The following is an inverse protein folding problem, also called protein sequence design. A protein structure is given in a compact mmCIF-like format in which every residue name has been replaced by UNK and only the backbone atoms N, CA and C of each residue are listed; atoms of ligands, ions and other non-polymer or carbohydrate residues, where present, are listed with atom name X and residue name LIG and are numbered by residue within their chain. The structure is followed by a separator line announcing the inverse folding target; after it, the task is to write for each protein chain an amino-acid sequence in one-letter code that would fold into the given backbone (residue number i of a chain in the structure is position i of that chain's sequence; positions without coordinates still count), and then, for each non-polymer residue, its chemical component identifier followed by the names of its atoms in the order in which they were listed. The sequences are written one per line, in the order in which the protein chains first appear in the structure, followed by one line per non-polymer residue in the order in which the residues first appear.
data_IF_073325760275
#
_entry.id   IF_073325760275
#
_cell.length_a   1.000
_cell.length_b   1.000
_cell.length_c   1.000
_cell.angle_alpha   90.00
_cell.angle_beta   90.00
_cell.angle_gamma   90.00
#
_symmetry.space_group_name_H-M   'P 1'
#
loop_
_entity.id
_entity.type
_entity.pdbx_description
1 polymer ?
#
# COMPACT_ATOMS: atom_id res chain seq x y z
N UNK A 1 55.93 -13.67 35.59
CA UNK A 1 55.14 -13.31 34.51
C UNK A 1 54.73 -14.69 33.76
N UNK A 2 54.98 -15.66 34.13
CA UNK A 2 54.81 -16.85 32.92
C UNK A 2 53.07 -17.58 33.28
N UNK A 3 52.37 -17.45 34.03
CA UNK A 3 51.10 -17.84 34.66
C UNK A 3 49.41 -17.83 33.64
N UNK A 4 49.46 -16.83 32.90
CA UNK A 4 48.33 -16.63 32.52
C UNK A 4 48.21 -17.34 30.92
N UNK A 5 49.36 -17.47 30.20
CA UNK A 5 49.07 -17.92 28.53
C UNK A 5 49.30 -19.64 28.92
N UNK A 6 49.52 -20.22 29.47
CA UNK A 6 49.61 -21.93 29.73
C UNK A 6 48.13 -22.17 29.71
N UNK A 7 47.28 -21.68 30.32
CA UNK A 7 45.87 -21.67 30.88
C UNK A 7 44.06 -21.84 29.61
N UNK A 8 44.66 -20.77 28.81
CA UNK A 8 44.02 -20.56 27.88
C UNK A 8 44.60 -21.50 26.69
N UNK A 9 45.36 -22.17 26.73
CA UNK A 9 46.37 -23.16 25.77
C UNK A 9 45.51 -24.42 26.21
N UNK A 10 45.27 -24.53 27.40
CA UNK A 10 45.11 -26.07 27.89
C UNK A 10 43.74 -26.36 27.72
N UNK A 11 42.65 -25.48 27.42
CA UNK A 11 40.97 -25.45 27.75
C UNK A 11 40.95 -25.87 25.83
N UNK A 12 41.67 -25.26 25.02
CA UNK A 12 41.76 -25.78 23.54
C UNK A 12 41.83 -27.10 23.44
N UNK A 13 43.03 -27.04 24.31
CA UNK A 13 44.16 -29.10 23.49
C UNK A 13 43.41 -29.80 24.27
N UNK A 14 42.80 -29.84 25.53
CA UNK A 14 41.74 -30.38 26.20
C UNK A 14 40.23 -31.21 25.58
N UNK A 15 39.62 -30.07 25.27
CA UNK A 15 38.61 -30.41 25.00
C UNK A 15 38.33 -29.68 23.16
N UNK A 16 38.89 -29.98 22.23
CA UNK A 16 39.30 -29.52 21.13
C UNK A 16 37.88 -29.52 20.08
N UNK A 17 36.86 -30.65 20.78
CA UNK A 17 35.33 -30.82 19.79
C UNK A 17 34.55 -30.09 20.49
N UNK A 18 34.47 -29.37 21.60
CA UNK A 18 33.75 -28.38 22.35
C UNK A 18 34.14 -26.90 21.93
N UNK A 19 35.55 -26.59 21.91
CA UNK A 19 35.95 -25.62 21.12
C UNK A 19 35.95 -25.34 19.75
N UNK A 20 35.67 -26.29 19.15
CA UNK A 20 35.05 -26.41 17.41
C UNK A 20 33.93 -26.09 17.69
N UNK A 21 32.98 -26.71 18.50
CA UNK A 21 31.38 -26.24 18.61
C UNK A 21 31.22 -24.62 18.89
N UNK A 22 31.64 -24.61 20.21
CA UNK A 22 31.31 -23.13 20.37
C UNK A 22 32.14 -21.94 19.30
N UNK A 23 33.46 -22.46 18.82
CA UNK A 23 33.40 -21.26 17.81
C UNK A 23 32.99 -21.45 16.23
N UNK A 24 31.88 -22.51 15.93
CA UNK A 24 31.12 -22.56 14.94
C UNK A 24 29.72 -21.87 15.10
N UNK A 25 29.25 -21.97 16.90
CA UNK A 25 28.04 -21.41 17.08
C UNK A 25 28.25 -20.03 16.99
N UNK A 26 29.66 -19.49 17.33
CA UNK A 26 29.80 -17.77 17.37
C UNK A 26 29.84 -17.42 16.07
N UNK A 27 30.55 -18.33 15.31
CA UNK A 27 30.71 -18.00 13.63
C UNK A 27 29.27 -17.84 12.56
N UNK A 28 28.24 -18.76 13.49
CA UNK A 28 26.58 -19.12 13.03
C UNK A 28 26.31 -17.35 13.53
N UNK A 29 26.21 -17.18 14.44
CA UNK A 29 25.30 -16.28 15.59
C UNK A 29 25.81 -14.90 14.47
N UNK A 30 27.71 -14.42 14.72
CA UNK A 30 27.89 -13.56 13.78
C UNK A 30 27.74 -13.01 12.43
N UNK A 31 27.78 -14.56 11.57
CA UNK A 31 26.99 -14.23 10.26
C UNK A 31 25.44 -13.91 10.26
N UNK A 32 24.65 -14.17 11.22
CA UNK A 32 23.67 -13.79 11.53
C UNK A 32 23.30 -12.61 11.88
N UNK A 33 24.14 -11.95 12.82
CA UNK A 33 24.09 -10.49 12.88
C UNK A 33 24.15 -9.50 12.02
N UNK A 34 25.53 -9.33 11.22
CA UNK A 34 25.94 -9.43 10.16
C UNK A 34 25.11 -9.36 8.88
N UNK A 35 24.16 -10.07 8.41
CA UNK A 35 22.97 -10.41 7.97
C UNK A 35 22.18 -9.08 8.12
N UNK A 36 21.41 -9.76 9.35
CA UNK A 36 20.47 -8.47 10.09
C UNK A 36 20.85 -6.90 9.93
N UNK A 37 22.05 -6.85 9.89
CA UNK A 37 22.44 -5.45 10.50
C UNK A 37 22.92 -5.28 8.59
N UNK A 38 23.27 -5.68 7.50
CA UNK A 38 23.40 -5.26 6.16
C UNK A 38 21.72 -5.30 5.34
N UNK A 39 20.78 -6.32 5.95
CA UNK A 39 19.43 -6.35 5.70
C UNK A 39 19.12 -4.86 6.07
N UNK A 40 18.96 -4.03 7.66
CA UNK A 40 18.63 -2.95 7.98
C UNK A 40 19.34 -2.07 7.61
N UNK A 41 20.49 -1.91 7.64
CA UNK A 41 20.70 -0.59 6.18
C UNK A 41 20.75 -0.64 4.91
N UNK A 42 20.22 -1.44 4.11
CA UNK A 42 19.81 -2.07 2.79
C UNK A 42 18.35 -1.23 2.81
N UNK A 43 17.70 -1.91 4.01
CA UNK A 43 15.75 -1.05 4.18
C UNK A 43 15.90 0.25 4.65
N UNK A 44 16.99 0.83 5.33
CA UNK A 44 16.84 1.95 5.66
C UNK A 44 17.28 2.91 4.82
N UNK A 45 18.54 2.58 4.30
CA UNK A 45 18.55 3.51 2.24
C UNK A 45 17.04 3.47 1.55
N UNK A 46 16.72 2.52 1.30
CA UNK A 46 15.56 2.32 0.32
C UNK A 46 14.60 3.38 1.02
N UNK A 47 14.54 3.59 2.31
CA UNK A 47 13.20 4.50 2.97
C UNK A 47 13.56 5.79 3.09
N UNK A 48 15.00 6.28 3.13
CA UNK A 48 15.37 7.10 3.29
C UNK A 48 15.42 7.89 2.18
N UNK A 49 15.74 7.08 1.03
CA UNK A 49 15.99 8.32 0.06
C UNK A 49 14.69 8.94 -0.54
N UNK A 50 13.46 9.43 0.42
CA UNK A 50 12.75 9.70 0.13
C UNK A 50 12.34 11.24 -0.52
N UNK A 51 13.62 12.20 -0.34
CA UNK A 51 13.36 13.36 -0.45
C UNK A 51 12.83 13.77 -2.08
N UNK A 52 13.28 13.28 -2.95
CA UNK A 52 12.92 13.42 -4.16
C UNK A 52 12.16 12.02 -4.39
N UNK A 53 10.63 12.33 -4.74
CA UNK A 53 9.57 11.23 -4.74
C UNK A 53 9.54 11.09 -5.75
N UNK A 54 9.00 12.39 -6.61
CA UNK A 54 8.52 12.17 -7.61
C UNK A 54 8.97 11.22 -9.34
N UNK A 55 10.33 10.85 -9.16
CA UNK A 55 11.36 10.31 -10.31
C UNK A 55 11.20 9.11 -10.01
N UNK A 56 11.16 8.30 -8.58
CA UNK A 56 11.49 7.12 -8.26
C UNK A 56 10.63 6.07 -7.66
N UNK A 57 9.38 6.30 -8.04
CA UNK A 57 8.16 5.76 -8.30
C UNK A 57 7.58 5.87 -9.07
N UNK A 58 7.73 4.11 -9.93
CA UNK A 58 7.00 4.10 -11.00
C UNK A 58 5.71 4.16 -11.03
N UNK A 59 4.83 4.85 -12.15
CA UNK A 59 3.70 5.24 -13.00
C UNK A 59 2.63 5.54 -11.56
N UNK A 60 3.72 5.94 -10.56
CA UNK A 60 3.02 7.45 -9.00
C UNK A 60 2.51 8.82 -9.85
N UNK A 61 1.33 9.15 -10.03
CA UNK A 61 1.00 10.31 -10.68
C UNK A 61 0.76 11.53 -9.93
N UNK A 62 1.31 12.14 -9.27
CA UNK A 62 1.13 13.31 -8.09
C UNK A 62 0.26 14.16 -8.67
N UNK A 63 -0.23 15.02 -7.49
CA UNK A 63 -1.11 16.18 -8.25
C UNK A 63 -0.73 17.48 -7.70
N UNK A 64 -0.87 18.61 -8.48
CA UNK A 64 -0.30 20.05 -8.37
C UNK A 64 -0.28 20.90 -7.15
N UNK A 65 -1.74 20.68 -5.73
CA UNK A 65 -1.22 21.13 -4.99
C UNK A 65 -0.35 20.67 -3.63
N UNK A 66 0.48 21.59 -2.90
CA UNK A 66 1.40 21.30 -1.47
C UNK A 66 0.53 21.01 -0.59
N UNK A 67 -0.38 21.75 -0.17
CA UNK A 67 -1.94 21.56 1.03
C UNK A 67 -1.71 20.42 1.35
N UNK A 68 -1.61 19.50 2.02
CA UNK A 68 -2.08 18.37 3.11
C UNK A 68 -2.97 17.92 2.72
N UNK A 69 -4.22 19.08 3.76
CA UNK A 69 -5.35 19.11 4.02
C UNK A 69 -6.22 18.76 2.57
N UNK A 70 -6.26 19.14 1.53
CA UNK A 70 -6.79 18.85 0.11
C UNK A 70 -6.54 17.91 -0.44
N UNK A 71 -5.19 17.35 -0.22
CA UNK A 71 -4.56 16.24 -1.24
C UNK A 71 -4.96 15.18 -0.83
N UNK A 72 -5.34 14.51 -1.98
CA UNK A 72 -6.11 12.70 -1.83
C UNK A 72 -5.40 11.71 -2.57
N UNK A 73 -5.12 10.72 -2.01
CA UNK A 73 -4.03 9.24 -2.82
C UNK A 73 -5.00 8.31 -3.39
N UNK A 74 -5.28 8.22 -4.64
CA UNK A 74 -5.90 6.98 -4.84
C UNK A 74 -5.45 6.11 -5.08
N UNK A 75 -5.43 4.47 -4.36
CA UNK A 75 -4.65 3.31 -4.51
C UNK A 75 -5.00 2.21 -5.80
N UNK A 76 -5.16 2.58 -6.98
CA UNK A 76 -5.97 1.64 -8.00
C UNK A 76 -5.19 0.21 -8.09
N UNK A 77 -6.25 -0.84 -8.90
CA UNK A 77 -6.12 -1.35 -9.49
C UNK A 77 -5.28 -1.91 -10.75
N UNK A 78 -4.30 -2.01 -11.14
CA UNK A 78 -3.33 -2.31 -12.13
C UNK A 78 -3.58 -0.89 -13.17
N UNK A 79 -2.82 -1.33 -14.69
CA UNK A 79 -2.41 -0.14 -14.72
C UNK A 79 -3.83 0.39 -15.87
N UNK A 80 -4.44 -0.08 -16.32
CA UNK A 80 -5.75 0.13 -17.17
C UNK A 80 -6.73 1.23 -15.90
N UNK A 81 -6.92 0.51 -14.92
CA UNK A 81 -7.44 1.35 -14.14
C UNK A 81 -6.65 2.78 -13.54
N UNK A 82 -5.29 2.66 -13.69
CA UNK A 82 -4.72 4.54 -13.49
C UNK A 82 -4.91 5.04 -15.12
N UNK A 83 -4.90 4.28 -16.24
CA UNK A 83 -5.53 5.45 -17.39
C UNK A 83 -6.70 6.33 -17.59
N UNK A 84 -7.82 5.41 -16.61
CA UNK A 84 -9.27 5.86 -16.66
C UNK A 84 -9.63 6.45 -15.60
N UNK A 85 -8.51 6.64 -13.75
CA UNK A 85 -9.01 7.82 -13.41
C UNK A 85 -7.93 8.85 -13.35
N UNK A 86 -6.62 8.71 -14.37
CA UNK A 86 -5.62 9.79 -14.02
C UNK A 86 -6.70 10.65 -15.49
N UNK A 87 -7.36 10.88 -16.13
CA UNK A 87 -8.63 11.36 -17.08
C UNK A 87 -9.94 11.56 -16.04
N UNK A 88 -10.04 10.76 -15.46
CA UNK A 88 -11.32 11.24 -14.27
C UNK A 88 -10.96 12.17 -13.34
N UNK A 89 -9.51 11.99 -12.82
CA UNK A 89 -9.23 12.85 -11.18
C UNK A 89 -9.20 14.22 -11.74
N UNK A 90 -9.32 14.95 -10.93
CA UNK A 90 -8.90 16.41 -10.59
C UNK A 90 -6.85 16.37 -10.11
N UNK A 91 -6.36 16.62 -11.12
CA UNK A 91 -5.11 17.14 -10.98
C UNK A 91 -4.63 17.88 -10.11
N UNK A 92 -5.42 18.84 -9.83
CA UNK A 92 -5.36 20.01 -8.08
C UNK A 92 -4.76 19.23 -7.15
N UNK A 93 -5.50 18.45 -6.47
CA UNK A 93 -5.25 17.93 -5.42
C UNK A 93 -5.23 16.40 -5.23
N UNK A 94 -5.68 15.69 -6.48
CA UNK A 94 -6.06 13.80 -6.01
C UNK A 94 -4.41 13.30 -7.15
N UNK A 95 -4.12 12.78 -6.47
CA UNK A 95 -2.70 11.54 -6.77
C UNK A 95 -3.15 10.29 -6.98
N UNK A 96 -2.45 9.69 -8.13
CA UNK A 96 -3.06 8.24 -7.95
C UNK A 96 -1.38 6.65 -8.20
N UNK A 97 -1.59 5.99 -7.56
CA UNK A 97 -0.72 4.90 -7.46
C UNK A 97 -1.31 3.63 -8.13
N UNK A 98 -0.96 2.97 -9.18
CA UNK A 98 -1.36 1.78 -9.71
C UNK A 98 -0.64 0.67 -8.43
N UNK A 99 -1.60 -0.56 -8.05
CA UNK A 99 -0.82 -1.51 -7.77
C UNK A 99 -0.96 -2.91 -8.45
N UNK A 100 -0.09 -3.63 -8.82
CA UNK A 100 0.20 -4.37 -10.01
C UNK A 100 0.04 -6.14 -9.12
N UNK A 101 -1.43 -6.80 -9.64
CA UNK A 101 -1.68 -7.68 -8.93
C UNK A 101 -1.90 -7.79 -7.27
N UNK A 102 -2.03 -9.09 -6.97
CA UNK A 102 -1.68 -9.17 -5.34
C UNK A 102 -0.26 -9.15 -4.91
N UNK A 103 -0.73 -8.27 -3.98
CA UNK A 103 0.55 -7.64 -3.10
C UNK A 103 0.80 -8.97 -1.98
N UNK A 104 2.33 -8.40 -1.42
CA UNK A 104 2.62 -9.86 -0.34
C UNK A 104 1.53 -9.71 1.17
N UNK A 105 1.14 -10.86 1.35
CA UNK A 105 0.22 -10.87 2.67
C UNK A 105 1.24 -10.20 3.77
N UNK A 106 1.23 -8.91 4.28
CA UNK A 106 2.10 -8.66 5.47
C UNK A 106 1.24 -8.72 6.95
N UNK A 107 0.18 -9.47 6.76
CA UNK A 107 0.13 -10.41 7.83
C UNK A 107 0.82 -11.47 8.19
N UNK A 108 0.96 -11.97 7.34
CA UNK A 108 1.31 -13.82 7.30
C UNK A 108 2.91 -13.13 6.77
N UNK A 109 3.64 -12.70 6.32
CA UNK A 109 4.80 -12.36 5.94
C UNK A 109 6.20 -11.77 6.95
N UNK A 110 7.21 -12.32 6.91
CA UNK A 110 7.90 -11.69 7.97
C UNK A 110 8.61 -10.26 7.52
N UNK A 111 9.38 -9.45 8.43
CA UNK A 111 9.26 -7.65 7.85
C UNK A 111 10.36 -7.99 6.75
N UNK A 112 11.08 -8.77 6.80
CA UNK A 112 12.83 -8.92 5.82
C UNK A 112 11.74 -8.89 4.81
N UNK A 113 11.27 -9.61 4.26
CA UNK A 113 10.28 -10.19 3.36
C UNK A 113 9.31 -8.83 2.87
N UNK A 114 8.78 -8.23 3.73
CA UNK A 114 7.84 -7.01 3.20
C UNK A 114 8.89 -5.86 2.87
N UNK A 115 9.94 -5.36 3.32
CA UNK A 115 10.47 -4.53 3.22
C UNK A 115 11.65 -4.25 1.88
N UNK A 116 11.65 -6.25 1.11
CA UNK A 116 11.85 -6.21 0.09
C UNK A 116 11.30 -5.91 -1.27
N UNK A 117 9.89 -5.98 -0.78
CA UNK A 117 8.78 -5.56 -1.81
C UNK A 117 8.89 -4.51 -2.39
N UNK A 118 9.06 -4.53 -3.69
CA UNK A 118 9.17 -3.03 -3.79
C UNK A 118 7.88 -2.15 -4.21
N UNK A 119 6.48 -2.54 -4.24
CA UNK A 119 5.37 -2.28 -4.25
C UNK A 119 5.23 -1.79 -3.30
N UNK A 120 5.48 -2.37 -1.99
CA UNK A 120 5.32 -2.52 -0.33
C UNK A 120 5.82 -0.87 0.05
N UNK A 121 7.32 -1.15 -0.37
CA UNK A 121 8.01 0.06 -0.22
C UNK A 121 7.45 1.17 -0.86
N UNK A 122 7.25 1.27 -2.16
CA UNK A 122 6.71 2.26 -2.91
C UNK A 122 5.50 2.71 -2.16
N UNK A 123 4.37 1.97 -1.71
CA UNK A 123 3.51 2.52 -1.06
C UNK A 123 4.31 3.39 0.04
N UNK A 124 4.67 2.86 0.78
CA UNK A 124 5.76 3.22 1.59
C UNK A 124 6.27 5.22 1.87
N UNK A 125 6.78 5.01 1.00
CA UNK A 125 7.14 5.93 0.29
C UNK A 125 6.46 6.72 -0.63
N UNK A 126 5.34 6.97 -0.75
CA UNK A 126 4.20 7.71 -1.16
C UNK A 126 3.15 8.33 -0.07
N UNK A 127 3.10 7.45 1.09
CA UNK A 127 2.09 7.57 2.18
C UNK A 127 3.08 8.89 3.17
N UNK A 128 4.70 8.57 2.55
CA UNK A 128 5.53 8.95 3.80
C UNK A 128 5.66 9.54 5.35
N UNK A 129 4.54 8.85 5.36
CA UNK A 129 4.54 8.87 7.15
C UNK A 129 5.45 7.93 8.03
N UNK A 130 6.25 7.03 7.35
CA UNK A 130 7.21 5.91 8.13
C UNK A 130 6.31 4.55 8.32
N UNK A 131 6.89 3.69 9.14
CA UNK A 131 6.07 2.90 9.37
C UNK A 131 6.35 2.63 11.41
N UNK A 132 5.23 2.20 11.91
CA UNK A 132 4.91 1.48 12.56
C UNK A 132 5.49 -0.18 13.33
N UNK A 133 6.82 0.04 13.19
CA UNK A 133 7.39 -1.68 13.58
C UNK A 133 6.95 -1.90 15.12
N UNK A 134 7.10 -2.49 15.59
CA UNK A 134 6.46 -3.54 16.70
C UNK A 134 7.63 -4.47 17.19
N UNK A 135 8.55 -4.93 16.49
CA UNK A 135 9.66 -5.25 16.31
C UNK A 135 11.03 -4.40 17.04
N UNK A 136 11.70 -4.85 18.13
CA UNK A 136 12.80 -4.28 19.32
C UNK A 136 14.03 -4.39 18.29
N UNK A 137 13.96 -5.18 17.16
CA UNK A 137 15.20 -4.95 16.04
C UNK A 137 15.17 -4.24 15.55
N UNK A 138 14.26 -2.85 14.97
CA UNK A 138 13.49 -2.19 13.86
C UNK A 138 13.28 -1.11 14.16
N UNK A 139 12.53 -0.78 15.66
CA UNK A 139 12.50 -0.01 16.16
C UNK A 139 13.36 1.25 15.22
N UNK A 140 14.45 1.67 14.73
CA UNK A 140 15.89 2.83 14.56
C UNK A 140 14.76 2.95 12.81
N UNK A 141 14.59 1.87 12.46
CA UNK A 141 13.70 2.09 10.84
C UNK A 141 12.94 3.16 11.09
N UNK A 142 13.06 4.03 9.79
CA UNK A 142 12.22 5.20 9.38
C UNK A 142 10.92 5.37 10.33
N UNK A 143 11.12 5.97 11.60
CA UNK A 143 10.00 6.37 12.53
C UNK A 143 8.97 6.27 12.00
N UNK A 144 7.54 6.24 12.31
CA UNK A 144 6.48 6.81 12.18
C UNK A 144 6.04 8.26 12.75
N UNK A 145 5.60 8.67 11.91
CA UNK A 145 5.06 10.17 11.83
C UNK A 145 3.73 10.56 11.70
N UNK A 146 2.52 10.74 11.92
CA UNK A 146 1.16 11.05 11.35
C UNK A 146 1.68 12.12 10.43
N UNK A 147 2.12 13.59 10.96
CA UNK A 147 2.49 14.93 10.61
C UNK A 147 3.11 14.80 9.58
N UNK A 148 3.80 13.69 8.72
CA UNK A 148 4.68 13.75 7.58
C UNK A 148 3.71 12.64 6.97
N UNK A 149 2.45 12.77 7.05
CA UNK A 149 1.30 11.74 6.15
C UNK A 149 1.17 13.17 5.45
N UNK A 150 1.40 12.96 3.72
CA UNK A 150 1.66 13.65 2.94
C UNK A 150 0.05 13.77 2.14
N UNK A 151 -0.97 13.09 2.77
CA UNK A 151 -2.27 12.82 2.15
C UNK A 151 -3.49 13.31 3.21
N UNK A 152 -3.98 14.03 3.05
CA UNK A 152 -5.69 14.28 3.91
C UNK A 152 -6.12 12.62 3.88
N UNK A 153 -6.62 12.11 2.50
CA UNK A 153 -7.13 10.93 2.29
C UNK A 153 -6.44 9.91 1.18
N UNK A 154 -6.41 8.68 2.45
CA UNK A 154 -6.04 7.96 1.34
C UNK A 154 -7.24 6.58 0.68
N UNK A 155 -7.51 6.43 -0.08
CA UNK A 155 -8.51 6.18 -0.91
C UNK A 155 -8.19 4.94 -1.74
N UNK A 156 -8.72 3.59 -1.69
CA UNK A 156 -8.37 2.44 -2.37
C UNK A 156 -9.42 2.13 -2.80
N UNK A 157 -9.51 1.93 -4.23
CA UNK A 157 -10.36 2.01 -5.63
C UNK A 157 -9.46 0.61 -6.32
N UNK A 158 -10.59 -0.66 -5.70
CA UNK A 158 -10.50 -1.33 -6.62
C UNK A 158 -11.63 -2.36 -7.83
N UNK A 159 -11.11 -2.88 -8.39
CA UNK A 159 -12.60 -3.94 -9.13
C UNK A 159 -13.41 -4.32 -7.95
N UNK A 160 -14.67 -4.48 -8.94
CA UNK A 160 -15.85 -4.65 -7.59
C UNK A 160 -16.05 -6.29 -7.85
N UNK A 161 -14.81 -7.08 -8.17
CA UNK A 161 -14.94 -8.79 -8.30
C UNK A 161 -14.38 -9.30 -7.07
N UNK A 162 -13.94 -10.52 -7.13
CA UNK A 162 -13.39 -11.75 -6.06
C UNK A 162 -11.76 -10.65 -5.89
N UNK A 163 -11.32 -10.75 -7.11
CA UNK A 163 -9.85 -10.17 -7.25
C UNK A 163 -9.78 -8.95 -6.50
N UNK A 164 -10.03 -7.99 -6.91
CA UNK A 164 -10.66 -6.18 -6.30
C UNK A 164 -10.89 -6.48 -4.72
N UNK A 165 -11.45 -7.38 -4.39
CA UNK A 165 -11.77 -7.62 -2.69
C UNK A 165 -10.65 -8.21 -1.96
N UNK A 166 -9.44 -9.34 -2.93
CA UNK A 166 -8.75 -9.63 -2.16
C UNK A 166 -7.32 -8.62 -2.48
N UNK A 167 -7.48 -8.02 -3.39
CA UNK A 167 -5.87 -6.33 -3.29
C UNK A 167 -6.61 -5.62 -2.16
N UNK A 168 -7.83 -5.47 -2.30
CA UNK A 168 -8.07 -4.14 -0.72
C UNK A 168 -7.71 -5.05 -0.30
N UNK A 169 -8.20 -6.40 0.44
CA UNK A 169 -7.88 -6.59 1.63
C UNK A 169 -6.54 -7.08 2.09
N UNK A 170 -5.62 -7.02 0.82
CA UNK A 170 -4.50 -6.77 1.52
C UNK A 170 -3.85 -5.77 1.61
N UNK A 171 -4.14 -4.90 1.03
CA UNK A 171 -3.56 -3.37 1.19
C UNK A 171 -3.72 -3.24 2.61
N UNK A 172 -5.16 -2.89 2.66
CA UNK A 172 -5.48 -3.02 4.38
C UNK A 172 -4.80 -3.42 5.30
N UNK A 173 -4.40 -5.10 4.92
CA UNK A 173 -3.61 -5.58 5.60
C UNK A 173 -1.91 -5.22 6.31
N UNK A 174 -1.56 -4.65 4.63
CA UNK A 174 -0.59 -3.64 4.86
C UNK A 174 -0.74 -2.74 5.87
N UNK A 175 -1.23 -1.93 5.48
CA UNK A 175 -1.85 -0.64 6.26
C UNK A 175 -1.88 -1.16 7.94
N UNK A 176 -2.87 -1.76 8.21
CA UNK A 176 -3.33 -2.18 9.62
C UNK A 176 -1.79 -2.90 10.70
N UNK A 177 -0.93 -3.88 9.41
CA UNK A 177 0.39 -3.90 10.23
C UNK A 177 1.72 -2.91 10.61
N UNK A 178 1.41 -2.17 8.83
CA UNK A 178 2.77 -1.23 9.26
C UNK A 178 2.45 0.09 9.75
N UNK A 179 1.21 0.71 9.61
CA UNK A 179 0.72 2.17 10.02
C UNK A 179 -0.73 1.88 10.89
N UNK A 180 -0.86 1.24 11.63
CA UNK A 180 -2.45 1.29 12.05
C UNK A 180 -3.29 2.36 12.60
N UNK A 181 -2.44 3.63 12.81
CA UNK A 181 -3.02 4.41 13.11
C UNK A 181 -3.68 5.68 12.09
N UNK A 182 -3.17 5.18 10.99
CA UNK A 182 -3.67 5.84 9.28
C UNK A 182 -5.25 5.38 9.87
N UNK A 183 -5.53 3.90 10.32
CA UNK A 183 -6.83 3.72 10.60
C UNK A 183 -7.68 4.48 11.48
N UNK A 184 -7.20 4.12 12.79
CA UNK A 184 -7.35 4.57 13.71
C UNK A 184 -8.00 6.85 13.71
N UNK A 185 -7.05 6.97 12.96
CA UNK A 185 -7.02 7.98 12.70
C UNK A 185 -8.25 8.69 11.62
N UNK A 186 -9.05 7.63 10.92
CA UNK A 186 -9.67 7.83 9.58
C UNK A 186 -9.16 8.69 8.50
N UNK A 187 -8.29 7.98 7.99
CA UNK A 187 -7.46 8.42 6.94
C UNK A 187 -7.79 7.15 5.94
N UNK A 188 -7.99 6.19 6.22
CA UNK A 188 -7.89 5.70 4.83
C UNK A 188 -9.52 5.08 4.60
N UNK A 189 -10.06 5.40 3.49
CA UNK A 189 -11.37 5.38 2.92
C UNK A 189 -11.26 3.68 1.47
N UNK A 190 -12.53 3.31 1.78
CA UNK A 190 -12.72 2.55 0.19
C UNK A 190 -13.26 3.31 -0.86
N UNK A 191 -13.11 3.83 -1.89
CA UNK A 191 -13.88 3.81 -3.12
C UNK A 191 -14.92 3.05 -3.35
N UNK A 192 -15.80 2.95 -3.66
CA UNK A 192 -17.00 2.02 -4.15
C UNK A 192 -17.82 2.62 -5.63
N UNK A 193 -16.94 1.66 -6.99
CA UNK A 193 -17.44 2.40 -8.03
C UNK A 193 -18.93 1.86 -8.26
N UNK A 194 -19.86 2.28 -9.12
CA UNK A 194 -20.87 2.05 -9.45
C UNK A 194 -20.71 1.04 -10.43
N UNK A 195 -21.73 -0.15 -10.24
CA UNK A 195 -21.71 -1.78 -11.36
C UNK A 195 -22.73 -1.36 -12.03
N UNK A 196 -23.82 -0.62 -12.30
CA UNK A 196 -24.02 -0.54 -13.70
C UNK A 196 -24.70 1.50 -13.52
N UNK A 197 -24.33 1.75 -15.35
CA UNK A 197 -24.81 2.86 -15.33
C UNK A 197 -26.28 2.82 -16.73
N UNK A 198 -27.45 3.27 -16.10
CA UNK A 198 -28.64 3.25 -16.97
C UNK A 198 -28.55 4.81 -17.63
N UNK A 199 -28.57 4.18 -19.04
CA UNK A 199 -28.75 5.84 -19.42
C UNK A 199 -30.45 5.83 -20.18
N UNK A 200 -31.07 7.04 -20.28
CA UNK A 200 -32.30 7.18 -21.10
C UNK A 200 -31.22 8.48 -21.71
N UNK A 201 -32.77 9.28 -22.54
CA UNK A 201 -32.49 10.16 -23.63
C UNK A 201 -31.89 11.24 -22.59
N UNK A 202 -32.35 11.90 -21.78
CA UNK A 202 -32.25 12.74 -20.97
C UNK A 202 -30.99 12.75 -19.64
N UNK A 203 -31.32 11.80 -19.12
CA UNK A 203 -30.33 11.64 -18.06
C UNK A 203 -29.61 10.09 -17.77
N UNK A 204 -28.46 10.01 -17.16
CA UNK A 204 -27.51 9.28 -16.68
C UNK A 204 -27.78 8.67 -15.18
N UNK A 205 -28.21 7.85 -14.93
CA UNK A 205 -28.72 7.47 -13.48
C UNK A 205 -27.09 6.28 -12.98
N UNK A 206 -26.66 6.39 -11.77
CA UNK A 206 -25.96 5.13 -11.16
C UNK A 206 -25.88 4.15 -10.47
N UNK A 207 -26.11 2.42 -10.47
CA UNK A 207 -26.28 1.67 -9.34
C UNK A 207 -25.23 0.68 -8.60
N UNK A 208 -25.39 0.80 -7.71
CA UNK A 208 -24.00 0.11 -6.72
C UNK A 208 -24.19 -1.09 -6.65
N UNK A 209 -25.54 -1.66 -6.89
CA UNK A 209 -25.90 -2.80 -6.51
C UNK A 209 -27.34 -3.17 -7.04
N UNK A 210 -27.36 -4.35 -6.96
CA UNK A 210 -28.83 -4.99 -8.08
C UNK A 210 -29.98 -4.28 -7.37
N UNK A 211 -30.26 -4.06 -6.09
CA UNK A 211 -31.66 -3.12 -5.43
C UNK A 211 -31.99 -1.97 -5.88
N UNK A 212 -30.44 -1.57 -5.82
CA UNK A 212 -30.74 -0.18 -6.44
C UNK A 212 -31.05 0.14 -8.08
N UNK A 213 -30.47 -1.03 -8.79
CA UNK A 213 -31.20 -0.96 -10.45
C UNK A 213 -32.31 -1.16 -10.21
N UNK A 214 -32.98 -2.04 -9.33
CA UNK A 214 -34.24 -2.21 -10.02
C UNK A 214 -35.31 -0.85 -9.52
N UNK A 215 -34.72 -0.27 -8.31
CA UNK A 215 -35.38 0.93 -7.82
C UNK A 215 -35.11 1.93 -8.89
N UNK A 216 -34.42 1.88 -9.60
CA UNK A 216 -33.79 3.17 -10.68
C UNK A 216 -34.90 2.58 -11.81
N UNK A 217 -34.82 1.24 -12.39
CA UNK A 217 -35.99 0.56 -13.17
C UNK A 217 -37.46 1.10 -13.00
N UNK A 218 -37.62 0.74 -12.10
CA UNK A 218 -39.13 1.17 -11.53
C UNK A 218 -39.50 2.25 -11.52
N UNK A 219 -38.48 3.21 -11.79
CA UNK A 219 -38.95 4.66 -11.60
C UNK A 219 -39.19 5.39 -13.07
N UNK A 220 -38.50 4.50 -14.27
CA UNK A 220 -37.85 3.95 -15.79
C UNK A 220 -39.11 3.44 -16.53
N UNK A 221 -40.12 2.55 -15.96
CA UNK A 221 -40.93 2.13 -16.61
C UNK A 221 -41.89 2.64 -18.07
N UNK A 222 -41.83 3.78 -18.27
CA UNK A 222 -42.03 3.98 -19.30
C UNK A 222 -41.31 4.81 -20.31
N UNK A 223 -39.87 4.72 -20.09
CA UNK A 223 -38.91 5.11 -20.50
C UNK A 223 -37.85 4.18 -21.57
N UNK A 224 -37.36 4.60 -22.75
CA UNK A 224 -36.57 4.18 -23.62
C UNK A 224 -35.06 4.43 -22.54
N UNK A 225 -34.18 2.78 -22.72
CA UNK A 225 -33.00 3.41 -21.66
C UNK A 225 -32.31 2.12 -21.95
N UNK A 226 -31.17 2.34 -21.53
CA UNK A 226 -29.86 1.30 -21.90
C UNK A 226 -29.23 0.95 -20.55
N UNK A 227 -29.13 -0.23 -20.01
CA UNK A 227 -27.87 -0.54 -19.59
C UNK A 227 -27.19 -0.64 -19.45
N UNK A 228 -25.52 -0.37 -19.09
CA UNK A 228 -24.15 -0.65 -18.87
C UNK A 228 -23.77 -1.28 -17.82
N UNK A 229 -23.69 -2.63 -17.69
CA UNK A 229 -22.72 -2.98 -16.54
C UNK A 229 -21.22 -2.90 -16.89
N UNK A 230 -20.64 -2.27 -15.31
CA UNK A 230 -18.91 -2.17 -15.33
C UNK A 230 -18.82 -2.90 -14.70
N UNK A 231 -17.45 -3.80 -15.48
CA UNK A 231 -16.81 -4.87 -15.18
C UNK A 231 -15.48 -4.74 -14.27
N UNK A 232 -15.08 -3.67 -14.82
CA UNK A 232 -13.66 -3.19 -13.69
C UNK A 232 -13.21 -1.36 -14.15
N UNK A 233 -12.44 -1.25 -13.44
CA UNK A 233 -12.37 0.56 -13.53
C UNK A 233 -11.99 0.46 -14.62
N UNK A 234 -11.04 -0.45 -15.45
CA UNK A 234 -10.08 0.14 -16.55
C UNK A 234 -11.41 0.46 -17.83
N UNK A 235 -12.50 -0.86 -17.66
CA UNK A 235 -13.54 -0.34 -18.28
C UNK A 235 -14.36 1.09 -18.25
N UNK A 236 -14.86 1.73 -17.45
CA UNK A 236 -15.28 2.49 -16.99
C UNK A 236 -15.13 3.90 -17.75
N UNK A 237 -15.74 4.73 -18.40
CA UNK A 237 -15.48 5.67 -18.99
C UNK A 237 -15.37 6.67 -17.84
N UNK A 238 -14.31 7.88 -18.31
CA UNK A 238 -13.53 8.72 -17.38
C UNK A 238 -14.33 9.58 -16.83
N UNK A 239 -15.44 10.02 -18.00
CA UNK A 239 -16.97 11.10 -17.29
C UNK A 239 -17.58 10.35 -16.33
N UNK A 240 -17.74 9.11 -16.50
CA UNK A 240 -18.14 8.68 -15.33
C UNK A 240 -17.63 8.24 -14.04
N UNK A 241 -16.26 8.10 -13.95
CA UNK A 241 -15.54 8.21 -12.64
C UNK A 241 -15.39 9.43 -12.71
N UNK A 242 -15.31 10.23 -13.04
CA UNK A 242 -15.22 11.82 -12.78
C UNK A 242 -16.70 12.33 -11.94
N UNK A 243 -17.78 11.67 -12.48
CA UNK A 243 -19.13 11.84 -11.65
C UNK A 243 -19.43 11.24 -10.37
N UNK A 244 -18.73 9.94 -10.24
CA UNK A 244 -18.86 9.07 -9.45
C UNK A 244 -17.59 8.79 -8.45
N UNK A 245 -16.66 7.89 -8.29
CA UNK A 245 -15.64 7.67 -7.90
C UNK A 245 -14.64 8.72 -7.26
N UNK A 246 -14.42 9.68 -8.36
CA UNK A 246 -13.34 10.55 -7.97
C UNK A 246 -14.25 11.54 -7.68
N UNK A 247 -14.95 12.11 -7.77
CA UNK A 247 -15.86 13.16 -7.21
C UNK A 247 -16.17 13.37 -6.01
N UNK A 248 -15.68 14.63 -5.16
CA UNK A 248 -15.85 14.00 -3.64
C UNK A 248 -16.89 14.57 -2.95
N UNK A 249 -18.21 14.98 -3.87
CA UNK A 249 -19.64 15.47 -3.52
C UNK A 249 -19.99 14.07 -3.72
N UNK A 250 -19.83 13.30 -4.38
CA UNK A 250 -20.91 12.52 -5.30
C UNK A 250 -20.63 10.79 -4.97
N UNK A 251 -18.92 10.99 -4.71
CA UNK A 251 -18.25 9.21 -4.39
C UNK A 251 -18.70 8.76 -2.78
N UNK A 252 -18.91 7.29 -3.36
CA UNK A 252 -19.08 7.09 -1.78
C UNK A 252 -17.96 5.83 -1.50
#
# INVERSE_FOLDING_TARGET
GSGLVGSEMCIRDRNKLDADKICDQVLVNMRARVRAETTKLNIKGKLQSSNDMGSRVQKFVDCRSKDVSERELFIVEGDSALGACKQARDSSFQAIIPVRGKILNCLKAEYNKIFANDIITDLIKVLGCGVEVKSKSMKDMVAFNIDQLRWSKVIICTDADVDGFQIRTLILAMIYRLMPTLIEKGKVYIAESPLYEINSKDETWFAYNEQEKQDILSQLENSKFTIQRSKGLGENDADMMSLTTMNPATRR
#
